data_IF_005926629485
#
_entry.id   IF_005926629485
#
_cell.length_a   1.000
_cell.length_b   1.000
_cell.length_c   1.000
_cell.angle_alpha   90.00
_cell.angle_beta   90.00
_cell.angle_gamma   90.00
#
_symmetry.space_group_name_H-M   'P 1'
#
loop_
_entity.id
_entity.type
_entity.pdbx_description
1 polymer ?
#
# COMPACT_ATOMS: atom_id res chain seq x y z
N UNK A 1 13.89 -33.66 -54.64
CA UNK A 1 13.90 -33.13 -55.47
C UNK A 1 11.99 -33.33 -55.91
N UNK A 2 10.94 -32.37 -55.74
CA UNK A 2 9.91 -31.68 -54.87
C UNK A 2 8.56 -32.13 -54.99
N UNK A 3 7.27 -32.48 -53.80
CA UNK A 3 6.48 -32.46 -53.65
C UNK A 3 6.07 -31.01 -54.09
N UNK A 4 5.40 -30.34 -54.91
CA UNK A 4 4.42 -29.36 -54.63
C UNK A 4 3.02 -29.37 -53.95
N UNK A 5 3.37 -28.96 -52.66
CA UNK A 5 2.28 -28.44 -51.58
C UNK A 5 1.46 -27.23 -52.87
N UNK A 6 0.13 -27.36 -52.70
CA UNK A 6 -0.75 -26.54 -53.79
C UNK A 6 -1.45 -25.83 -52.18
N UNK A 7 -1.14 -24.51 -52.14
CA UNK A 7 -1.93 -23.87 -51.24
C UNK A 7 -3.17 -23.49 -51.56
N UNK A 8 -3.82 -23.78 -50.88
CA UNK A 8 -5.54 -23.21 -50.41
C UNK A 8 -5.64 -22.41 -49.71
N UNK A 9 -5.82 -21.05 -50.34
CA UNK A 9 -6.13 -19.61 -49.47
C UNK A 9 -7.39 -20.12 -49.16
N UNK A 10 -7.49 -20.38 -47.20
CA UNK A 10 -8.44 -19.58 -46.68
C UNK A 10 -8.86 -18.49 -46.59
N UNK A 11 -10.56 -18.09 -47.45
CA UNK A 11 -10.68 -16.42 -47.36
C UNK A 11 -10.57 -16.38 -45.90
N UNK A 12 -10.48 -15.49 -45.42
CA UNK A 12 -10.92 -15.42 -44.14
C UNK A 12 -12.02 -14.41 -43.97
N UNK A 13 -13.18 -14.90 -43.76
CA UNK A 13 -14.72 -14.75 -43.47
C UNK A 13 -14.21 -13.72 -42.32
N UNK A 14 -14.16 -12.27 -42.39
CA UNK A 14 -14.45 -10.79 -42.05
C UNK A 14 -15.99 -11.12 -41.75
N UNK A 15 -15.77 -11.28 -40.43
CA UNK A 15 -17.75 -11.43 -39.95
C UNK A 15 -18.00 -9.60 -40.19
N UNK A 16 -19.23 -9.64 -40.72
CA UNK A 16 -19.76 -8.58 -40.48
C UNK A 16 -20.33 -8.36 -39.21
N UNK A 17 -19.36 -6.93 -39.44
CA UNK A 17 -20.03 -6.10 -37.95
C UNK A 17 -21.47 -5.66 -37.98
N UNK A 18 -21.49 -5.99 -36.38
CA UNK A 18 -23.33 -5.57 -36.43
C UNK A 18 -23.84 -4.06 -36.55
N UNK A 19 -24.73 -4.05 -37.79
CA UNK A 19 -25.45 -2.83 -38.00
C UNK A 19 -25.60 -1.32 -37.44
N UNK A 20 -24.97 -0.39 -37.53
CA UNK A 20 -25.33 1.08 -36.75
C UNK A 20 -26.51 1.25 -36.35
N UNK A 21 -26.68 1.45 -34.90
CA UNK A 21 -28.31 1.42 -34.52
C UNK A 21 -29.21 2.15 -35.59
N UNK A 22 -30.56 1.70 -35.06
CA UNK A 22 -31.55 2.16 -35.99
C UNK A 22 -31.61 3.98 -35.80
N UNK A 23 -32.02 4.66 -36.30
CA UNK A 23 -32.15 6.39 -35.68
C UNK A 23 -33.20 5.99 -34.79
N UNK A 24 -32.77 6.82 -33.66
CA UNK A 24 -33.70 6.86 -32.64
C UNK A 24 -35.07 7.84 -32.48
N UNK A 25 -36.20 6.96 -32.32
CA UNK A 25 -37.40 7.26 -32.28
C UNK A 25 -37.37 9.24 -31.58
N UNK A 26 -37.71 10.08 -32.54
CA UNK A 26 -37.88 11.49 -31.78
C UNK A 26 -38.64 11.68 -30.99
N UNK A 27 -39.58 10.92 -30.58
CA UNK A 27 -41.00 11.11 -29.76
C UNK A 27 -39.63 10.48 -28.44
N UNK A 28 -39.31 9.87 -28.16
CA UNK A 28 -38.31 9.34 -27.04
C UNK A 28 -37.78 10.35 -26.28
N UNK A 29 -37.16 11.27 -27.47
CA UNK A 29 -36.48 12.20 -26.74
C UNK A 29 -36.79 13.12 -25.41
N UNK A 30 -37.85 13.68 -25.22
CA UNK A 30 -38.64 14.18 -24.54
C UNK A 30 -38.99 13.26 -23.16
N UNK A 31 -39.33 12.58 -23.57
CA UNK A 31 -39.55 11.12 -22.36
C UNK A 31 -38.04 10.84 -22.00
N UNK A 32 -37.18 10.54 -22.72
CA UNK A 32 -35.67 10.48 -22.19
C UNK A 32 -34.97 11.62 -21.19
N UNK A 33 -35.12 12.66 -21.85
CA UNK A 33 -35.05 14.03 -21.20
C UNK A 33 -35.63 14.51 -19.21
N UNK A 34 -37.02 14.21 -19.32
CA UNK A 34 -37.98 13.92 -18.08
C UNK A 34 -37.35 13.13 -17.48
N UNK A 35 -36.96 11.46 -17.82
CA UNK A 35 -36.42 10.74 -17.02
C UNK A 35 -34.72 11.07 -16.51
N UNK A 36 -33.86 12.11 -17.42
CA UNK A 36 -32.90 12.13 -16.76
C UNK A 36 -32.93 13.42 -15.81
N UNK A 37 -34.01 14.02 -16.00
CA UNK A 37 -34.39 15.02 -14.63
C UNK A 37 -34.45 14.14 -13.25
N UNK A 38 -35.48 13.56 -13.48
CA UNK A 38 -36.13 13.04 -12.66
C UNK A 38 -34.81 11.69 -11.86
N UNK A 39 -34.12 11.49 -12.21
CA UNK A 39 -32.91 10.82 -11.74
C UNK A 39 -31.91 11.54 -11.38
N UNK A 40 -31.68 12.87 -11.63
CA UNK A 40 -30.87 13.60 -10.96
C UNK A 40 -31.64 14.14 -9.90
N UNK A 41 -32.88 14.15 -9.39
CA UNK A 41 -33.94 14.73 -8.52
C UNK A 41 -33.69 14.10 -7.67
N UNK A 42 -33.21 12.73 -7.88
CA UNK A 42 -33.45 11.24 -6.73
C UNK A 42 -34.61 10.40 -6.99
N UNK A 43 -35.59 11.38 -7.45
CA UNK A 43 -36.65 10.36 -7.97
C UNK A 43 -36.57 9.31 -8.83
N UNK A 44 -35.91 7.92 -8.31
CA UNK A 44 -35.29 6.96 -8.54
C UNK A 44 -36.56 5.97 -9.56
N UNK A 45 -37.62 5.79 -8.51
CA UNK A 45 -38.74 4.67 -9.12
C UNK A 45 -39.21 5.76 -10.17
N UNK A 46 -39.66 6.76 -9.97
CA UNK A 46 -40.23 7.48 -11.32
C UNK A 46 -39.36 7.57 -12.64
N UNK A 47 -38.17 8.00 -12.69
CA UNK A 47 -37.30 7.80 -13.67
C UNK A 47 -37.23 6.41 -13.87
N UNK A 48 -36.99 5.22 -13.43
CA UNK A 48 -36.72 3.88 -13.72
C UNK A 48 -37.99 3.70 -14.75
N UNK A 49 -39.21 4.20 -14.18
CA UNK A 49 -40.68 3.61 -14.87
C UNK A 49 -40.51 4.63 -16.29
N UNK A 50 -39.91 5.87 -16.35
CA UNK A 50 -39.97 6.47 -17.87
C UNK A 50 -38.73 5.45 -18.38
N UNK A 51 -37.68 4.97 -18.20
CA UNK A 51 -36.81 4.47 -18.49
C UNK A 51 -37.74 3.08 -19.78
N UNK A 52 -38.66 2.49 -18.46
CA UNK A 52 -38.81 1.31 -19.09
C UNK A 52 -40.17 1.65 -19.71
N UNK A 53 -40.22 2.99 -20.03
CA UNK A 53 -41.79 3.29 -20.80
C UNK A 53 -40.87 3.51 -22.47
N UNK A 54 -39.39 3.79 -22.11
CA UNK A 54 -38.72 3.84 -23.06
C UNK A 54 -38.69 2.59 -23.86
N UNK A 55 -38.38 1.59 -23.32
CA UNK A 55 -37.69 0.18 -23.51
C UNK A 55 -38.87 -0.66 -23.77
N UNK A 56 -40.29 -0.40 -23.83
CA UNK A 56 -41.13 -0.77 -24.41
C UNK A 56 -41.57 0.14 -26.03
N UNK A 57 -41.65 0.91 -25.80
CA UNK A 57 -41.07 1.59 -27.94
C UNK A 57 -40.39 0.72 -28.10
N UNK A 58 -39.06 0.94 -27.70
CA UNK A 58 -37.47 0.64 -28.50
C UNK A 58 -36.94 0.02 -27.46
N UNK A 59 -37.00 -1.60 -27.51
CA UNK A 59 -36.21 -2.67 -26.57
C UNK A 59 -34.58 -2.65 -26.41
N UNK A 60 -34.00 -1.84 -27.63
CA UNK A 60 -32.55 -1.60 -28.14
C UNK A 60 -32.43 -0.37 -27.56
N UNK A 61 -33.20 0.12 -27.19
CA UNK A 61 -32.66 2.12 -26.73
C UNK A 61 -31.20 2.01 -25.68
N UNK A 62 -30.33 2.42 -26.08
CA UNK A 62 -28.72 1.93 -25.60
C UNK A 62 -28.72 2.82 -24.36
N UNK A 63 -29.42 3.85 -24.77
CA UNK A 63 -29.21 5.45 -23.95
C UNK A 63 -29.85 4.96 -22.44
N UNK A 64 -30.81 4.24 -22.93
CA UNK A 64 -32.23 4.06 -21.45
C UNK A 64 -31.94 2.75 -20.81
N UNK A 65 -31.30 1.62 -21.45
CA UNK A 65 -30.56 0.72 -21.37
C UNK A 65 -29.47 1.20 -20.09
N UNK A 66 -28.35 1.85 -20.66
CA UNK A 66 -27.33 2.27 -19.68
C UNK A 66 -27.20 3.18 -18.52
N UNK A 67 -28.59 4.09 -18.63
CA UNK A 67 -29.02 4.70 -17.48
C UNK A 67 -29.73 4.04 -16.55
N UNK A 68 -30.33 2.90 -17.15
CA UNK A 68 -30.73 1.83 -15.92
C UNK A 68 -30.17 1.28 -15.24
N UNK A 69 -29.02 0.86 -16.15
CA UNK A 69 -27.68 0.20 -14.82
C UNK A 69 -26.80 1.45 -14.39
N UNK A 70 -26.98 2.47 -14.13
CA UNK A 70 -26.54 3.91 -13.56
C UNK A 70 -27.20 4.12 -12.55
N UNK A 71 -28.79 3.94 -12.64
CA UNK A 71 -30.01 3.78 -11.66
C UNK A 71 -29.67 2.82 -10.98
N UNK A 72 -29.39 1.67 -11.01
CA UNK A 72 -29.06 -0.10 -10.19
C UNK A 72 -28.40 0.20 -9.67
N UNK A 73 -26.69 1.07 -10.36
CA UNK A 73 -25.80 0.85 -9.58
C UNK A 73 -25.52 1.76 -8.24
N UNK A 74 -26.55 3.09 -8.47
CA UNK A 74 -26.70 4.61 -7.71
C UNK A 74 -27.69 3.28 -6.20
N UNK A 75 -28.35 2.81 -6.80
CA UNK A 75 -28.90 1.93 -5.36
C UNK A 75 -28.49 0.81 -4.64
N UNK A 76 -27.10 0.40 -4.98
CA UNK A 76 -25.99 -0.74 -5.15
C UNK A 76 -26.55 -2.06 -5.42
N UNK A 77 -27.60 -1.98 -6.33
CA UNK A 77 -28.36 -3.30 -7.10
C UNK A 77 -27.19 -4.17 -8.31
N UNK A 78 -25.90 -4.21 -7.54
CA UNK A 78 -24.73 -4.28 -8.59
C UNK A 78 -24.74 -5.11 -9.41
N UNK A 79 -25.31 -6.31 -9.10
CA UNK A 79 -25.93 -7.40 -10.16
C UNK A 79 -26.44 -6.83 -11.48
N UNK A 80 -27.73 -6.28 -10.95
CA UNK A 80 -28.67 -5.66 -11.75
C UNK A 80 -28.21 -4.53 -13.05
N UNK A 81 -27.14 -3.82 -12.30
CA UNK A 81 -26.30 -2.99 -12.90
C UNK A 81 -25.13 -3.51 -13.89
N UNK A 82 -24.66 -4.62 -13.51
CA UNK A 82 -24.06 -5.26 -14.17
C UNK A 82 -25.28 -6.29 -15.46
N UNK A 83 -25.72 -6.61 -15.09
CA UNK A 83 -26.93 -7.17 -16.54
C UNK A 83 -27.36 -6.20 -17.26
N UNK A 84 -27.61 -4.59 -16.89
CA UNK A 84 -27.74 -3.58 -17.73
C UNK A 84 -26.54 -3.29 -18.86
N UNK A 85 -25.58 -2.98 -18.30
CA UNK A 85 -24.63 -2.67 -18.62
C UNK A 85 -23.93 -3.75 -20.31
N UNK A 86 -24.17 -5.18 -19.26
CA UNK A 86 -23.66 -6.36 -20.76
C UNK A 86 -25.07 -6.30 -21.69
N UNK A 87 -26.24 -6.18 -21.41
CA UNK A 87 -27.42 -5.70 -22.16
C UNK A 87 -27.01 -4.65 -23.39
N UNK A 88 -26.31 -3.31 -22.97
CA UNK A 88 -26.00 -2.49 -23.60
C UNK A 88 -24.68 -3.25 -24.43
N UNK A 89 -23.76 -3.92 -24.35
CA UNK A 89 -22.82 -4.00 -24.88
C UNK A 89 -23.02 -5.69 -25.89
N UNK A 90 -23.90 -6.36 -24.83
CA UNK A 90 -25.03 -7.07 -25.83
C UNK A 90 -25.12 -7.02 -27.28
N UNK A 91 -25.89 -5.41 -27.59
CA UNK A 91 -26.54 -4.52 -28.46
C UNK A 91 -25.75 -3.59 -29.37
N UNK A 92 -24.26 -2.89 -28.89
CA UNK A 92 -23.31 -2.74 -29.06
C UNK A 92 -22.23 -2.61 -28.31
N UNK A 93 -21.10 -3.64 -28.89
CA UNK A 93 -19.97 -3.62 -28.20
C UNK A 93 -18.87 -2.85 -28.74
N UNK A 94 -19.33 -1.33 -28.98
CA UNK A 94 -18.32 -0.58 -29.09
C UNK A 94 -19.30 0.87 -28.32
N UNK A 95 -19.69 0.72 -27.66
CA UNK A 95 -20.84 1.71 -26.96
C UNK A 95 -19.61 2.10 -25.52
N UNK A 96 -19.30 3.19 -25.84
CA UNK A 96 -17.49 3.46 -24.67
C UNK A 96 -18.59 3.69 -23.46
N UNK A 97 -19.76 4.81 -23.71
CA UNK A 97 -20.19 5.09 -22.11
C UNK A 97 -20.67 3.93 -21.43
N UNK A 98 -21.47 2.43 -21.86
CA UNK A 98 -21.08 1.33 -21.33
C UNK A 98 -19.97 0.62 -20.60
N UNK A 99 -19.11 0.31 -21.16
CA UNK A 99 -17.95 0.52 -21.08
C UNK A 99 -17.02 0.46 -19.82
N UNK A 100 -17.27 2.61 -19.73
CA UNK A 100 -16.97 2.90 -18.28
C UNK A 100 -17.49 2.83 -17.01
N UNK A 101 -18.72 2.69 -17.73
CA UNK A 101 -20.00 2.60 -16.44
C UNK A 101 -20.00 0.84 -15.70
N UNK A 102 -19.18 0.05 -16.68
CA UNK A 102 -19.21 -1.51 -16.23
C UNK A 102 -17.96 -1.05 -15.69
N UNK A 103 -16.86 -0.51 -15.75
CA UNK A 103 -15.32 -0.19 -15.12
C UNK A 103 -15.84 0.07 -14.02
N UNK A 104 -16.54 1.34 -13.64
CA UNK A 104 -16.82 2.18 -12.32
C UNK A 104 -17.18 1.13 -11.63
N UNK A 105 -18.36 -0.27 -12.22
CA UNK A 105 -19.29 -1.04 -11.42
C UNK A 105 -18.39 -2.20 -11.06
N UNK A 106 -17.10 -2.51 -12.26
CA UNK A 106 -16.31 -3.86 -11.64
C UNK A 106 -15.11 -3.07 -10.62
N UNK A 107 -14.98 -2.36 -10.67
CA UNK A 107 -13.64 -1.29 -9.77
C UNK A 107 -14.43 -1.40 -7.90
N UNK A 108 -15.53 -1.11 -7.95
CA UNK A 108 -16.74 -1.06 -6.73
C UNK A 108 -16.35 -2.67 -6.27
N UNK A 109 -16.79 -3.03 -7.00
CA UNK A 109 -17.20 -4.75 -6.31
C UNK A 109 -15.91 -5.39 -6.31
N UNK A 110 -14.56 -5.08 -6.90
CA UNK A 110 -13.10 -5.34 -6.18
C UNK A 110 -12.70 -6.21 -7.38
N UNK A 111 -13.56 -6.03 -8.57
CA UNK A 111 -12.56 -7.19 -10.05
C UNK A 111 -11.89 -6.08 -10.87
N UNK A 112 -10.65 -6.02 -10.16
CA UNK A 112 -9.53 -4.79 -11.03
C UNK A 112 -9.46 -4.68 -11.95
N UNK A 113 -8.82 -6.31 -12.63
CA UNK A 113 -8.40 -6.33 -13.96
C UNK A 113 -9.30 -6.15 -14.93
N UNK A 114 -10.37 -6.44 -14.64
CA UNK A 114 -11.77 -6.55 -15.47
C UNK A 114 -12.44 -5.13 -15.65
N UNK A 115 -12.57 -4.30 -14.53
CA UNK A 115 -12.49 -2.79 -14.70
C UNK A 115 -11.38 -2.35 -15.71
N UNK A 116 -10.18 -2.50 -15.12
CA UNK A 116 -8.94 -2.45 -16.44
C UNK A 116 -8.99 -2.33 -17.91
N UNK A 117 -9.37 -3.52 -18.31
CA UNK A 117 -10.07 -3.95 -19.38
C UNK A 117 -11.12 -3.08 -20.17
N UNK A 118 -11.99 -2.70 -19.12
CA UNK A 118 -13.36 -1.93 -20.05
C UNK A 118 -13.22 -0.75 -19.65
N UNK A 119 -12.43 0.19 -18.53
CA UNK A 119 -11.75 1.21 -19.22
C UNK A 119 -10.83 1.91 -20.21
N UNK A 120 -10.16 0.68 -20.83
CA UNK A 120 -9.31 0.58 -21.60
C UNK A 120 -10.00 0.67 -23.09
N UNK A 121 -11.17 -0.51 -23.17
CA UNK A 121 -12.28 -0.03 -23.89
C UNK A 121 -12.58 0.79 -24.53
N UNK A 122 -12.98 1.65 -23.15
CA UNK A 122 -13.69 3.47 -23.49
C UNK A 122 -13.01 4.09 -24.59
N UNK A 123 -11.50 3.92 -23.70
CA UNK A 123 -10.80 5.19 -24.52
C UNK A 123 -10.09 4.31 -25.85
N UNK A 124 -10.07 3.25 -26.12
CA UNK A 124 -9.83 3.24 -27.36
C UNK A 124 -10.79 3.47 -28.41
N UNK A 125 -11.99 3.46 -27.88
CA UNK A 125 -13.46 3.72 -28.71
C UNK A 125 -13.35 5.14 -28.49
N UNK A 126 -13.16 6.16 -27.51
CA UNK A 126 -13.90 7.35 -27.18
C UNK A 126 -12.34 8.07 -26.69
N UNK A 127 -11.40 8.69 -27.42
CA UNK A 127 -9.74 8.74 -26.50
C UNK A 127 -9.66 10.00 -25.89
N UNK A 128 -11.43 10.72 -25.85
CA UNK A 128 -11.47 12.05 -25.38
C UNK A 128 -12.70 11.93 -24.39
N UNK A 129 -12.48 10.73 -23.67
CA UNK A 129 -13.16 10.83 -22.49
C UNK A 129 -13.07 10.89 -21.30
N UNK A 130 -13.21 12.09 -20.96
CA UNK A 130 -12.99 12.42 -18.95
C UNK A 130 -12.73 11.41 -18.05
N UNK A 131 -13.95 10.86 -18.36
CA UNK A 131 -14.27 9.52 -16.98
C UNK A 131 -13.36 8.44 -17.03
N UNK A 132 -12.98 7.88 -18.71
CA UNK A 132 -11.86 7.30 -18.69
C UNK A 132 -10.57 7.70 -18.75
N UNK A 133 -10.21 9.26 -18.85
CA UNK A 133 -8.82 9.46 -18.79
C UNK A 133 -8.51 9.69 -17.32
N UNK A 134 -9.03 10.44 -16.53
CA UNK A 134 -8.87 10.06 -14.93
C UNK A 134 -9.18 8.91 -14.00
N UNK A 135 -9.75 7.95 -14.98
CA UNK A 135 -9.59 6.45 -14.35
C UNK A 135 -8.20 5.62 -14.50
N UNK A 136 -7.88 6.23 -15.81
CA UNK A 136 -6.42 5.60 -16.40
C UNK A 136 -5.40 6.44 -15.80
N UNK A 137 -5.40 7.73 -15.27
CA UNK A 137 -4.26 8.36 -14.80
C UNK A 137 -4.32 7.80 -13.02
N UNK A 138 -5.19 7.41 -12.37
CA UNK A 138 -4.70 7.07 -10.93
C UNK A 138 -4.30 5.35 -11.23
N UNK A 139 -4.66 4.40 -12.35
CA UNK A 139 -4.02 3.39 -12.41
C UNK A 139 -2.49 4.01 -12.91
N UNK A 140 -2.34 4.81 -13.90
CA UNK A 140 -0.92 5.22 -14.06
C UNK A 140 0.47 5.37 -12.89
N UNK A 141 -1.01 6.30 -12.10
CA UNK A 141 0.08 6.69 -10.68
C UNK A 141 -0.03 5.36 -9.74
N UNK A 142 -0.78 4.24 -9.78
CA UNK A 142 -0.37 3.57 -9.18
C UNK A 142 0.88 2.49 -9.27
N UNK A 143 0.84 2.10 -10.72
CA UNK A 143 2.18 1.57 -11.47
C UNK A 143 3.56 2.62 -11.40
N UNK A 144 3.27 3.65 -10.43
CA UNK A 144 4.58 4.64 -10.03
C UNK A 144 4.59 5.95 -11.32
N UNK A 145 4.30 5.90 -12.76
CA UNK A 145 4.10 7.06 -13.68
C UNK A 145 3.52 8.20 -13.20
N UNK A 146 3.82 9.19 -12.48
CA UNK A 146 3.57 9.99 -11.89
C UNK A 146 3.32 10.76 -12.66
N UNK A 147 4.29 10.95 -14.33
CA UNK A 147 4.34 12.14 -15.28
C UNK A 147 2.99 11.75 -16.33
N UNK A 148 2.86 10.57 -16.79
CA UNK A 148 2.12 10.04 -17.75
C UNK A 148 0.60 10.52 -16.73
N UNK A 149 0.42 9.65 -15.51
CA UNK A 149 -0.88 10.24 -14.89
C UNK A 149 -1.09 11.46 -14.68
N UNK A 150 -0.56 12.77 -14.23
CA UNK A 150 -0.81 13.87 -14.56
C UNK A 150 -1.20 14.28 -16.33
N UNK A 151 -0.38 14.07 -17.16
CA UNK A 151 -1.02 14.35 -18.69
C UNK A 151 -2.34 13.81 -18.81
N UNK A 152 -2.82 12.13 -18.64
CA UNK A 152 -4.12 11.68 -18.65
C UNK A 152 -4.80 13.09 -17.81
N UNK A 153 -4.51 13.14 -16.75
CA UNK A 153 -5.53 14.40 -15.83
C UNK A 153 -5.73 15.74 -16.55
N UNK A 154 -4.42 16.12 -17.06
CA UNK A 154 -4.69 17.10 -18.12
C UNK A 154 -5.46 17.16 -19.13
N UNK A 155 -5.25 15.95 -19.80
CA UNK A 155 -6.63 15.87 -20.93
C UNK A 155 -8.09 15.81 -20.79
N UNK A 156 -8.30 15.27 -19.00
CA UNK A 156 -9.43 14.95 -18.58
C UNK A 156 -10.30 16.31 -18.37
N UNK A 157 -9.20 17.05 -17.95
CA UNK A 157 -9.38 18.55 -17.38
C UNK A 157 -9.50 19.94 -18.61
N UNK A 158 -9.06 19.39 -19.71
CA UNK A 158 -9.20 19.81 -20.82
C UNK A 158 -10.83 20.26 -21.47
N UNK A 159 -11.38 18.93 -21.13
CA UNK A 159 -12.70 19.07 -21.59
C UNK A 159 -13.65 19.24 -20.21
N UNK A 160 -14.40 18.90 -19.58
CA UNK A 160 -14.82 19.40 -18.26
C UNK A 160 -13.41 20.19 -17.45
N UNK A 161 -14.07 21.69 -17.18
CA UNK A 161 -12.56 21.89 -16.18
C UNK A 161 -13.19 21.94 -14.92
N UNK A 162 -14.48 21.42 -14.58
CA UNK A 162 -15.18 21.31 -13.34
C UNK A 162 -15.13 20.03 -13.13
N UNK A 163 -13.90 19.28 -12.75
CA UNK A 163 -14.15 17.45 -12.63
C UNK A 163 -13.25 17.28 -10.96
N UNK A 164 -13.94 16.98 -10.21
CA UNK A 164 -13.51 16.57 -8.91
C UNK A 164 -12.57 15.71 -9.25
N UNK A 165 -12.66 14.82 -9.47
CA UNK A 165 -11.94 13.50 -9.54
C UNK A 165 -10.75 13.63 -9.85
N UNK A 166 -10.51 14.13 -11.36
CA UNK A 166 -9.95 14.50 -11.91
C UNK A 166 -8.71 15.08 -11.49
N UNK A 167 -9.12 16.37 -10.71
CA UNK A 167 -8.42 17.30 -9.91
C UNK A 167 -7.66 16.46 -8.99
N UNK A 168 -8.16 15.52 -7.69
CA UNK A 168 -8.02 15.27 -6.88
C UNK A 168 -7.37 13.79 -7.31
N UNK A 169 -6.75 12.90 -8.42
CA UNK A 169 -5.86 12.79 -8.91
C UNK A 169 -4.97 12.83 -9.52
N UNK A 170 -4.84 14.24 -10.43
CA UNK A 170 -3.70 14.89 -10.17
C UNK A 170 -2.85 15.56 -9.06
N UNK A 171 -3.80 16.05 -8.06
CA UNK A 171 -3.24 16.15 -6.82
C UNK A 171 -2.13 15.15 -6.06
N UNK A 172 -2.72 13.67 -6.39
CA UNK A 172 -2.27 12.68 -5.82
C UNK A 172 -1.01 12.67 -6.65
N UNK A 173 -1.22 12.33 -8.32
CA UNK A 173 0.13 12.70 -8.64
C UNK A 173 1.19 13.42 -8.65
N UNK A 174 1.04 14.37 -8.36
CA UNK A 174 1.52 16.05 -8.05
C UNK A 174 1.88 15.45 -6.58
N UNK A 175 1.78 14.71 -5.77
CA UNK A 175 2.21 14.84 -4.42
C UNK A 175 3.35 13.98 -4.12
N UNK A 176 3.22 12.79 -5.48
CA UNK A 176 4.11 11.65 -5.19
C UNK A 176 5.31 12.21 -6.02
N UNK A 177 5.22 13.17 -6.71
CA UNK A 177 6.44 14.07 -7.38
C UNK A 177 6.80 15.03 -6.37
N UNK A 178 6.55 14.85 -5.06
CA UNK A 178 7.13 15.68 -3.99
C UNK A 178 6.84 17.25 -4.13
N UNK A 179 5.44 17.38 -5.19
CA UNK A 179 4.92 18.95 -5.64
C UNK A 179 3.99 19.13 -4.40
N UNK A 180 3.88 19.15 -3.30
CA UNK A 180 3.00 19.37 -2.61
C UNK A 180 1.80 20.16 -2.10
N UNK A 181 2.27 21.95 -2.30
CA UNK A 181 1.89 22.93 -2.87
C UNK A 181 0.62 22.94 -3.84
N UNK A 182 1.38 22.41 -5.17
CA UNK A 182 0.45 21.97 -5.63
C UNK A 182 -0.93 20.90 -5.88
N UNK A 183 -0.22 20.40 -5.23
CA UNK A 183 -1.30 18.85 -4.56
C UNK A 183 -2.34 19.28 -3.79
N UNK A 184 -1.88 20.21 -2.97
CA UNK A 184 -3.12 20.96 -2.04
C UNK A 184 -4.04 21.67 -2.79
N UNK A 185 -3.36 22.59 -3.98
CA UNK A 185 -4.26 23.65 -4.43
C UNK A 185 -5.67 22.49 -5.43
N UNK A 186 -4.68 21.44 -6.04
CA UNK A 186 -5.78 20.60 -6.83
C UNK A 186 -6.82 19.92 -5.68
N UNK A 187 -6.69 19.48 -4.46
CA UNK A 187 -7.82 18.88 -3.52
C UNK A 187 -8.55 20.28 -3.28
N UNK A 188 -7.76 21.20 -2.87
CA UNK A 188 -9.14 22.25 -2.54
C UNK A 188 -10.14 22.36 -3.41
N UNK A 189 -9.44 22.88 -4.69
CA UNK A 189 -10.40 22.76 -6.13
C UNK A 189 -11.60 21.54 -5.94
N UNK A 190 -11.07 20.30 -5.74
CA UNK A 190 -11.96 19.12 -6.02
C UNK A 190 -12.70 19.22 -4.96
N UNK A 191 -12.25 19.71 -3.65
CA UNK A 191 -13.62 20.04 -2.41
C UNK A 191 -14.62 20.75 -2.53
N UNK A 192 -14.10 22.71 -3.44
CA UNK A 192 -14.52 23.10 -4.01
C UNK A 192 -15.82 23.06 -5.00
N UNK A 193 -15.47 22.04 -5.65
CA UNK A 193 -16.92 21.53 -6.53
C UNK A 193 -17.24 20.17 -5.77
N UNK A 194 -16.46 19.51 -4.88
CA UNK A 194 -17.87 18.41 -4.58
C UNK A 194 -17.27 18.39 -2.90
N UNK A 195 -18.33 18.99 -2.10
CA UNK A 195 -17.76 19.23 -0.44
C UNK A 195 -17.94 18.43 0.06
N UNK A 196 -18.42 17.15 0.02
CA UNK A 196 -18.51 15.93 0.33
C UNK A 196 -17.28 14.45 -0.02
N UNK A 197 -16.42 15.22 -1.07
CA UNK A 197 -15.43 14.30 -1.39
C UNK A 197 -14.66 13.74 -0.40
N UNK A 198 -14.72 12.82 0.16
CA UNK A 198 -13.86 12.35 1.48
C UNK A 198 -12.54 12.08 1.28
N UNK A 199 -11.90 11.38 -0.27
CA UNK A 199 -11.24 11.25 -0.87
C UNK A 199 -10.17 12.15 -1.44
N UNK A 200 -10.72 13.55 -0.96
CA UNK A 200 -9.88 14.90 -1.40
C UNK A 200 -9.50 15.32 -0.12
N UNK A 201 -10.47 15.16 1.13
CA UNK A 201 -9.80 15.49 2.09
C UNK A 201 -8.74 14.70 2.77
N UNK A 202 -8.94 13.34 2.67
CA UNK A 202 -8.00 12.91 3.31
C UNK A 202 -6.79 12.51 2.06
N UNK A 203 -6.64 12.89 1.01
CA UNK A 203 -5.17 13.42 0.30
C UNK A 203 -4.96 14.92 0.62
N UNK A 204 -5.74 15.89 0.91
CA UNK A 204 -5.08 17.24 1.61
C UNK A 204 -4.46 16.47 2.97
N UNK A 205 -5.18 16.16 4.04
CA UNK A 205 -4.69 16.05 5.13
C UNK A 205 -3.34 15.27 5.07
N UNK A 206 -2.85 14.15 4.09
CA UNK A 206 -1.82 13.90 4.08
C UNK A 206 -0.54 14.88 3.71
N UNK A 207 -0.93 15.51 2.95
CA UNK A 207 -0.26 16.63 1.96
C UNK A 207 0.49 18.12 2.95
N UNK A 208 -0.97 18.00 3.85
CA UNK A 208 -0.39 19.16 5.21
C UNK A 208 0.41 18.58 5.87
N UNK A 209 -0.07 17.32 6.29
CA UNK A 209 1.06 16.67 7.51
C UNK A 209 2.14 16.23 6.99
N UNK A 210 2.66 15.81 5.69
CA UNK A 210 3.82 16.21 4.72
C UNK A 210 4.59 17.86 5.21
N UNK A 211 3.73 18.52 4.97
CA UNK A 211 4.44 20.21 5.41
C UNK A 211 4.87 20.45 6.89
N UNK A 212 4.23 19.72 7.87
CA UNK A 212 4.31 20.11 9.53
C UNK A 212 2.94 20.42 9.79
N UNK A 213 1.87 20.88 8.80
CA UNK A 213 0.95 21.25 9.30
C UNK A 213 -0.35 20.53 9.88
N UNK A 214 0.05 19.39 11.14
CA UNK A 214 -0.86 18.69 11.90
C UNK A 214 -2.22 18.92 12.27
N UNK A 215 -1.89 20.25 12.89
CA UNK A 215 -3.78 20.53 13.08
C UNK A 215 -4.59 20.88 11.61
N UNK A 216 -3.93 21.13 10.36
CA UNK A 216 -4.79 21.33 9.27
C UNK A 216 -4.82 19.90 8.88
N UNK A 217 -4.07 18.98 9.16
CA UNK A 217 -4.03 17.50 8.62
C UNK A 217 -5.41 16.94 9.35
N UNK A 218 -5.31 16.86 11.06
CA UNK A 218 -6.31 15.98 11.73
C UNK A 218 -7.84 16.70 11.25
N UNK A 219 -7.74 18.07 11.37
CA UNK A 219 -8.97 18.71 10.69
C UNK A 219 -9.92 18.11 9.13
N UNK A 220 -8.70 17.87 8.46
CA UNK A 220 -9.28 17.14 6.83
C UNK A 220 -9.11 16.12 7.24
N UNK A 221 -8.51 15.04 7.96
CA UNK A 221 -8.71 13.26 7.97
C UNK A 221 -10.63 13.34 8.64
N UNK A 222 -10.91 13.91 9.62
CA UNK A 222 -11.94 13.72 10.27
C UNK A 222 -13.04 13.95 9.73
N UNK A 223 -13.04 15.29 8.65
CA UNK A 223 -13.81 15.72 7.84
C UNK A 223 -14.07 14.90 6.55
N UNK A 224 -12.79 13.67 6.33
CA UNK A 224 -12.87 12.65 5.33
C UNK A 224 -13.72 11.66 6.27
N UNK A 225 -13.68 11.60 6.95
CA UNK A 225 -14.34 10.27 8.03
C UNK A 225 -15.88 10.58 8.37
N UNK A 226 -16.19 12.07 8.98
CA UNK A 226 -17.59 12.42 9.02
C UNK A 226 -18.32 12.08 7.47
N UNK A 227 -17.47 12.60 6.01
CA UNK A 227 -18.54 12.51 4.55
C UNK A 227 -18.28 10.89 4.71
N UNK A 228 -17.11 9.94 5.24
CA UNK A 228 -17.07 8.20 4.97
C UNK A 228 -16.86 7.64 6.22
N UNK A 229 -17.92 7.20 7.05
CA UNK A 229 -17.52 6.78 8.52
C UNK A 229 -16.80 5.30 8.12
N UNK A 230 -17.15 4.71 7.44
CA UNK A 230 -15.93 2.96 6.68
C UNK A 230 -14.84 3.74 6.09
N UNK A 231 -14.17 5.04 6.37
CA UNK A 231 -12.50 4.97 4.95
C UNK A 231 -11.66 4.85 5.83
N UNK A 232 -11.40 3.40 6.24
CA UNK A 232 -9.91 2.77 6.46
C UNK A 232 -8.69 3.69 6.74
N UNK A 233 -8.06 4.37 5.40
CA UNK A 233 -7.10 5.31 5.49
C UNK A 233 -7.25 6.50 6.52
N UNK A 234 -8.30 7.10 5.98
CA UNK A 234 -8.20 8.16 7.12
C UNK A 234 -8.39 7.87 8.45
N UNK A 235 -8.59 7.10 8.76
CA UNK A 235 -8.85 6.32 10.41
C UNK A 235 -7.06 5.94 10.70
N UNK A 236 -6.21 5.39 9.73
CA UNK A 236 -4.66 5.45 9.39
C UNK A 236 -4.01 6.27 9.63
N UNK A 237 -4.79 7.35 8.88
CA UNK A 237 -3.77 8.70 8.94
C UNK A 237 -3.89 9.88 10.32
N UNK A 238 -5.27 9.26 10.62
CA UNK A 238 -5.59 10.35 11.78
C UNK A 238 -4.68 9.47 12.69
N UNK A 239 -5.44 8.68 13.04
CA UNK A 239 -4.36 7.93 14.33
C UNK A 239 -2.74 7.92 14.19
N UNK A 240 -2.23 8.11 12.72
CA UNK A 240 -0.84 8.11 12.58
C UNK A 240 -0.37 9.54 12.97
N UNK A 241 -0.61 10.21 13.46
CA UNK A 241 -0.76 11.87 13.84
C UNK A 241 -0.86 12.40 15.12
N UNK A 242 -2.10 11.47 15.73
CA UNK A 242 -2.66 11.30 17.05
C UNK A 242 -1.25 10.73 18.14
N UNK A 243 -1.02 9.43 17.57
CA UNK A 243 -0.06 8.95 17.84
C UNK A 243 1.76 9.79 17.92
N UNK A 244 1.76 10.80 16.84
CA UNK A 244 3.31 11.61 16.54
C UNK A 244 2.65 12.74 17.96
N UNK A 245 1.22 12.92 18.52
CA UNK A 245 1.59 14.05 19.03
C UNK A 245 1.28 13.19 20.66
N UNK A 246 1.48 12.20 21.05
CA UNK A 246 0.99 11.34 22.24
C UNK A 246 -0.10 11.21 22.91
N UNK A 247 -1.01 11.64 21.91
CA UNK A 247 -2.39 10.95 22.17
C UNK A 247 -3.29 9.87 22.17
N UNK A 248 -2.31 8.89 22.51
CA UNK A 248 -1.70 7.26 22.51
C UNK A 248 -3.29 6.88 22.76
N UNK A 249 -4.61 7.28 23.05
CA UNK A 249 -5.86 6.53 23.61
C UNK A 249 -6.58 6.24 22.05
N UNK A 250 -6.84 7.89 21.46
CA UNK A 250 -7.02 8.47 20.59
C UNK A 250 -6.69 8.02 19.60
N UNK A 251 -5.66 7.41 19.47
CA UNK A 251 -4.73 6.92 18.18
C UNK A 251 -5.26 5.06 18.06
N UNK A 252 -5.20 4.98 19.44
CA UNK A 252 -5.70 3.51 19.63
C UNK A 252 -6.86 2.94 18.79
N UNK A 253 -7.74 4.19 18.99
CA UNK A 253 -9.31 3.88 18.93
C UNK A 253 -9.78 4.10 17.37
N UNK A 254 -8.43 4.93 16.84
CA UNK A 254 -8.28 5.26 15.22
C UNK A 254 -8.09 3.93 14.22
N UNK A 255 -6.57 3.02 15.23
CA UNK A 255 -6.69 2.06 14.58
C UNK A 255 -7.48 0.63 14.84
N UNK A 256 -7.91 0.64 15.76
CA UNK A 256 -8.91 -0.18 16.10
C UNK A 256 -10.15 0.09 14.91
N UNK A 257 -10.68 0.84 14.90
CA UNK A 257 -11.70 1.16 13.73
C UNK A 257 -11.36 1.45 12.82
N UNK A 258 -10.25 1.11 12.14
CA UNK A 258 -9.21 0.67 10.91
C UNK A 258 -9.64 -0.68 10.63
N UNK A 259 -9.25 -1.41 11.37
CA UNK A 259 -9.15 -2.41 11.45
C UNK A 259 -10.46 -3.05 11.88
N UNK A 260 -11.41 -2.72 12.35
CA UNK A 260 -12.85 -3.14 12.18
C UNK A 260 -13.34 -3.01 10.64
N UNK A 261 -12.88 -1.93 9.90
CA UNK A 261 -13.32 -2.05 8.83
C UNK A 261 -12.43 -2.70 7.73
N UNK A 262 -11.47 -2.87 8.04
CA UNK A 262 -10.60 -3.56 7.79
C UNK A 262 -9.70 -4.66 8.07
N UNK A 263 -9.59 -5.74 8.19
CA UNK A 263 -8.64 -6.68 9.33
C UNK A 263 -7.63 -6.93 8.27
N UNK A 264 -7.01 -6.56 7.18
CA UNK A 264 -6.13 -7.17 6.67
C UNK A 264 -5.06 -6.27 6.67
N UNK A 265 -4.41 -5.40 7.26
CA UNK A 265 -3.87 -3.87 7.36
C UNK A 265 -2.44 -4.50 8.59
N UNK A 266 -1.44 -5.08 8.25
CA UNK A 266 -0.52 -5.45 8.86
C UNK A 266 0.51 -4.15 9.54
N UNK A 267 0.29 -3.40 8.37
CA UNK A 267 0.83 -1.95 8.82
C UNK A 267 0.21 -1.09 10.37
N UNK A 268 -0.81 -1.70 10.69
CA UNK A 268 -1.78 -0.88 11.32
C UNK A 268 -2.15 -1.65 12.52
N UNK A 269 -1.58 -3.02 12.53
CA UNK A 269 -1.43 -3.96 13.59
C UNK A 269 0.14 -3.46 14.70
N UNK A 270 0.95 -3.60 13.53
CA UNK A 270 2.15 -3.13 14.02
C UNK A 270 2.41 -1.72 14.74
N UNK A 271 1.83 -0.82 14.14
CA UNK A 271 1.41 0.69 14.79
C UNK A 271 0.61 0.92 16.16
N UNK A 272 0.10 0.03 16.49
CA UNK A 272 -1.04 -0.58 17.73
C UNK A 272 -0.12 -1.29 18.71
N UNK A 273 0.77 -2.18 18.01
CA UNK A 273 1.87 -2.97 19.20
C UNK A 273 2.73 -2.32 19.39
N UNK A 274 3.24 -1.13 18.95
CA UNK A 274 4.46 -0.07 19.10
C UNK A 274 3.56 0.83 20.23
N UNK A 275 2.45 0.95 20.10
CA UNK A 275 1.84 2.01 21.40
C UNK A 275 1.66 1.35 22.60
N UNK A 276 0.88 0.20 22.58
CA UNK A 276 1.36 -0.55 23.54
C UNK A 276 2.41 -1.15 24.18
N UNK A 277 3.48 -0.99 23.29
CA UNK A 277 4.94 -1.66 23.86
C UNK A 277 5.43 0.06 24.89
N UNK A 278 5.34 0.98 24.55
CA UNK A 278 5.36 1.94 24.69
C UNK A 278 4.37 1.91 26.01
N UNK A 279 3.57 1.65 26.42
CA UNK A 279 2.97 1.43 27.31
C UNK A 279 3.25 0.32 28.42
N UNK A 280 4.22 -0.42 28.28
CA UNK A 280 4.69 -1.64 28.93
C UNK A 280 3.56 -2.81 29.16
N UNK A 281 2.39 -2.95 28.15
CA UNK A 281 1.58 -3.74 27.93
C UNK A 281 2.27 -4.65 26.89
N UNK A 282 2.91 -5.27 27.29
CA UNK A 282 4.07 -6.18 25.95
C UNK A 282 3.09 -7.45 25.41
N UNK A 283 2.39 -7.98 26.41
CA UNK A 283 1.59 -8.88 26.28
C UNK A 283 0.49 -8.48 24.91
N UNK A 284 0.23 -7.48 24.81
CA UNK A 284 -0.60 -6.86 23.68
C UNK A 284 -0.25 -6.34 22.52
N UNK A 285 1.29 -6.06 23.13
CA UNK A 285 2.04 -5.64 21.81
C UNK A 285 2.57 -6.83 20.75
N UNK A 286 2.78 -8.11 21.66
CA UNK A 286 3.12 -8.95 20.94
C UNK A 286 2.26 -9.39 20.21
N UNK A 287 1.00 -9.64 20.94
CA UNK A 287 -0.39 -10.22 20.02
C UNK A 287 -0.67 -9.25 18.80
N UNK A 288 -0.38 -8.18 18.75
CA UNK A 288 -0.42 -7.26 17.41
C UNK A 288 0.78 -7.43 16.93
N UNK A 289 1.89 -7.58 17.08
CA UNK A 289 2.74 -7.98 15.75
C UNK A 289 2.76 -9.18 15.35
N UNK A 290 2.46 -10.18 16.46
CA UNK A 290 1.88 -11.75 15.81
C UNK A 290 0.88 -11.20 14.29
N UNK A 291 -0.58 -10.69 15.05
CA UNK A 291 -1.26 -10.80 13.85
C UNK A 291 -1.04 -9.29 12.69
N UNK A 292 0.11 -8.86 12.89
CA UNK A 292 0.76 -8.31 11.51
C UNK A 292 1.64 -9.09 10.60
N UNK A 293 2.25 -10.07 11.67
CA UNK A 293 3.41 -11.13 10.85
C UNK A 293 2.50 -12.50 9.84
N UNK A 294 1.05 -12.62 10.71
CA UNK A 294 0.29 -13.35 10.09
C UNK A 294 -0.32 -12.93 8.51
N UNK A 295 -0.29 -11.62 8.39
CA UNK A 295 -0.88 -10.95 7.17
C UNK A 295 0.20 -11.16 6.33
N UNK A 296 1.20 -10.37 7.13
CA UNK A 296 2.42 -10.46 5.80
C UNK A 296 3.73 -10.82 6.68
N UNK A 297 3.86 -11.70 6.48
CA UNK A 297 4.95 -12.90 7.36
C UNK A 297 6.44 -12.31 7.01
N UNK A 298 6.34 -11.50 5.60
CA UNK A 298 7.81 -10.85 4.97
C UNK A 298 7.32 -9.46 6.32
N UNK A 299 7.19 -9.01 6.78
CA UNK A 299 6.93 -7.58 7.41
C UNK A 299 8.58 -7.33 8.18
N UNK A 300 9.10 -6.83 8.35
CA UNK A 300 10.52 -6.67 8.16
C UNK A 300 10.45 -5.75 10.17
N UNK A 301 9.83 -4.68 10.10
CA UNK A 301 9.01 -3.78 11.46
C UNK A 301 8.27 -4.52 12.12
N UNK A 302 7.86 -5.58 11.78
CA UNK A 302 6.70 -6.35 12.45
C UNK A 302 8.15 -7.42 13.35
N UNK A 303 8.32 -8.06 12.42
CA UNK A 303 9.41 -9.15 12.71
C UNK A 303 10.56 -8.06 14.11
N UNK A 304 11.01 -7.41 13.87
CA UNK A 304 12.24 -6.28 14.84
C UNK A 304 11.31 -5.84 15.93
N UNK A 305 10.11 -5.53 15.89
CA UNK A 305 9.38 -4.55 17.15
C UNK A 305 9.15 -5.96 17.95
N UNK A 306 8.45 -6.94 17.22
CA UNK A 306 8.14 -8.32 18.15
C UNK A 306 9.33 -8.61 18.82
N UNK A 307 10.23 -8.61 18.34
CA UNK A 307 11.84 -8.91 19.20
C UNK A 307 11.99 -8.42 20.47
N UNK A 308 12.33 -6.84 19.89
CA UNK A 308 11.97 -6.31 21.09
C UNK A 308 11.45 -6.35 22.38
N UNK A 309 9.90 -6.59 21.92
CA UNK A 309 8.45 -6.77 23.11
C UNK A 309 9.06 -8.23 23.46
N UNK A 310 9.62 -9.17 22.48
CA UNK A 310 9.59 -10.58 23.51
C UNK A 310 10.76 -10.34 24.19
N UNK A 311 11.83 -9.94 23.86
CA UNK A 311 13.42 -9.40 25.08
C UNK A 311 12.86 -8.47 26.14
N UNK A 312 12.30 -7.23 26.30
CA UNK A 312 11.74 -7.10 27.00
C UNK A 312 10.93 -8.05 28.25
N UNK A 313 10.05 -8.66 27.48
CA UNK A 313 9.08 -9.93 28.22
C UNK A 313 9.87 -10.83 28.85
N UNK A 314 10.98 -10.99 28.39
CA UNK A 314 12.17 -11.97 29.06
C UNK A 314 11.96 -13.88 28.05
N UNK A 315 11.41 -13.47 26.98
CA UNK A 315 11.02 -14.41 25.82
C UNK A 315 12.64 -14.21 25.21
N UNK A 316 13.81 -14.69 25.86
CA UNK A 316 14.89 -14.03 24.98
C UNK A 316 14.98 -15.40 23.69
N UNK A 317 14.45 -16.36 23.74
CA UNK A 317 14.98 -17.58 22.50
C UNK A 317 14.24 -16.83 21.59
N UNK A 318 12.69 -16.62 21.26
CA UNK A 318 12.17 -16.29 20.00
C UNK A 318 12.47 -14.27 19.84
N UNK A 319 13.09 -13.66 20.94
CA UNK A 319 12.90 -12.73 20.81
C UNK A 319 14.54 -12.09 20.02
N UNK A 320 15.85 -12.86 20.73
CA UNK A 320 16.94 -13.12 19.87
C UNK A 320 16.61 -13.06 18.13
N UNK A 321 16.05 -14.29 18.33
CA UNK A 321 15.39 -14.78 16.53
C UNK A 321 15.11 -13.48 15.73
N UNK A 322 13.57 -12.85 16.06
CA UNK A 322 13.02 -12.28 16.06
C UNK A 322 14.03 -10.50 15.07
N UNK A 323 14.91 -10.77 16.77
CA UNK A 323 15.42 -9.16 16.69
C UNK A 323 16.72 -9.11 15.55
N UNK A 324 17.49 -10.32 15.41
CA UNK A 324 17.89 -10.31 14.03
C UNK A 324 17.44 -9.84 12.47
N UNK A 325 15.84 -9.46 12.36
CA UNK A 325 15.60 -8.74 11.15
C UNK A 325 15.53 -7.16 11.46
N UNK A 326 16.40 -6.24 12.51
CA UNK A 326 16.79 -5.46 12.51
C UNK A 326 18.06 -5.02 11.76
N UNK A 327 18.37 -6.02 10.98
CA UNK A 327 19.84 -5.94 9.78
C UNK A 327 19.29 -5.47 8.72
N UNK A 328 17.84 -6.00 8.15
CA UNK A 328 16.57 -5.40 7.30
C UNK A 328 16.35 -3.88 7.67
N UNK A 329 16.24 -3.77 8.40
CA UNK A 329 15.41 -2.49 8.77
C UNK A 329 16.31 -1.10 8.17
N UNK A 330 16.14 -0.28 7.73
CA UNK A 330 16.44 0.99 7.21
C UNK A 330 17.73 1.44 7.98
N UNK A 331 17.41 1.51 9.19
CA UNK A 331 17.84 2.07 10.41
C UNK A 331 19.54 1.30 10.88
N UNK A 332 18.69 0.33 10.80
CA UNK A 332 19.92 -0.94 10.93
C UNK A 332 20.62 -1.89 10.27
N UNK A 333 20.73 -1.39 8.90
CA UNK A 333 21.12 -1.93 7.69
C UNK A 333 22.90 -1.99 7.09
N UNK A 334 23.33 -3.18 7.30
CA UNK A 334 24.55 -3.13 7.32
C UNK A 334 25.24 -3.87 6.39
N UNK A 335 26.32 -3.32 5.76
CA UNK A 335 26.82 -4.06 4.12
C UNK A 335 27.91 -4.97 5.13
N UNK A 336 27.78 -6.00 5.59
CA UNK A 336 28.75 -6.98 6.33
C UNK A 336 29.91 -7.07 5.08
N UNK A 337 31.65 -6.97 5.60
CA UNK A 337 32.41 -7.45 4.75
C UNK A 337 32.52 -8.82 4.73
N UNK A 338 31.82 -9.75 3.54
CA UNK A 338 32.25 -10.94 3.40
C UNK A 338 30.79 -11.60 4.01
N UNK A 339 31.77 -13.14 4.12
CA UNK A 339 30.54 -14.09 4.75
C UNK A 339 29.92 -13.85 6.12
N UNK A 340 28.64 -14.22 6.30
CA UNK A 340 27.80 -13.91 7.66
C UNK A 340 27.85 -15.38 8.17
N UNK A 341 29.10 -15.37 9.45
CA UNK A 341 28.60 -15.99 10.34
C UNK A 341 26.60 -16.78 11.11
N UNK A 342 26.86 -17.87 10.71
CA UNK A 342 25.33 -18.79 11.70
C UNK A 342 25.42 -19.04 13.27
N UNK A 343 26.67 -18.95 13.67
CA UNK A 343 26.94 -19.96 14.94
C UNK A 343 27.48 -21.01 14.79
N UNK A 344 28.08 -21.24 13.74
CA UNK A 344 28.02 -22.87 13.58
C UNK A 344 29.90 -22.89 13.96
N UNK A 345 30.56 -24.33 14.34
CA UNK A 345 31.70 -24.03 14.64
C UNK A 345 32.90 -23.51 13.72
N UNK A 346 33.74 -22.61 13.74
CA UNK A 346 34.23 -21.92 13.53
C UNK A 346 36.11 -22.73 12.91
N UNK A 347 36.43 -24.16 13.42
CA UNK A 347 37.57 -24.98 13.03
C UNK A 347 38.68 -24.23 12.68
N UNK A 348 38.91 -23.44 13.58
CA UNK A 348 40.09 -22.88 13.00
C UNK A 348 40.03 -21.59 12.06
N UNK A 349 38.78 -21.32 11.49
CA UNK A 349 38.32 -19.98 10.90
C UNK A 349 38.70 -18.93 11.98
N UNK A 350 38.60 -17.69 11.28
CA UNK A 350 38.60 -16.22 12.15
C UNK A 350 37.69 -15.68 12.09
N UNK A 351 36.95 -15.38 12.52
CA UNK A 351 35.38 -14.62 13.11
C UNK A 351 36.02 -13.37 13.54
N UNK A 352 35.24 -12.35 12.21
CA UNK A 352 35.16 -10.79 12.70
C UNK A 352 34.05 -10.51 13.50
N UNK A 353 33.81 -10.02 14.24
CA UNK A 353 32.99 -9.18 15.00
C UNK A 353 32.91 -7.60 15.02
N UNK A 354 31.89 -6.72 14.33
CA UNK A 354 31.58 -5.96 14.08
C UNK A 354 30.64 -5.08 15.54
N UNK A 355 31.09 -4.52 15.85
CA UNK A 355 30.13 -3.05 16.90
C UNK A 355 29.29 -2.47 15.83
N UNK A 356 28.19 -2.09 16.01
CA UNK A 356 27.45 -1.79 15.42
C UNK A 356 26.99 -0.55 15.68
N UNK A 357 26.44 0.22 16.73
CA UNK A 357 25.95 1.28 17.19
C UNK A 357 26.32 1.52 18.68
N UNK A 358 26.53 2.97 19.27
CA UNK A 358 26.43 2.86 20.46
C UNK A 358 28.01 2.57 21.97
N UNK A 359 28.80 3.56 22.28
CA UNK A 359 29.71 3.42 23.30
C UNK A 359 29.09 2.33 24.00
N UNK A 360 27.42 2.65 24.59
CA UNK A 360 26.36 1.73 25.35
C UNK A 360 26.87 0.23 25.44
N UNK A 361 25.90 0.30 24.02
CA UNK A 361 25.83 -1.19 23.26
C UNK A 361 27.26 -1.78 23.41
N UNK A 362 28.11 -1.61 22.63
CA UNK A 362 29.13 -2.34 22.56
C UNK A 362 29.83 -2.68 23.93
N UNK A 363 29.76 -1.92 25.01
CA UNK A 363 30.46 -2.61 25.79
C UNK A 363 29.31 -3.41 27.10
N UNK A 364 27.98 -3.04 26.32
CA UNK A 364 26.93 -4.44 26.98
C UNK A 364 27.34 -5.68 26.45
N UNK A 365 27.51 -5.46 25.09
CA UNK A 365 27.21 -6.65 24.45
C UNK A 365 28.75 -7.51 24.63
N UNK A 366 29.72 -6.88 24.32
CA UNK A 366 31.18 -8.01 24.44
C UNK A 366 31.42 -8.59 25.73
N UNK A 367 30.56 -8.83 26.81
CA UNK A 367 30.04 -9.80 27.66
C UNK A 367 29.87 -10.81 26.96
N UNK A 368 29.11 -11.18 25.45
CA UNK A 368 29.42 -12.65 25.38
C UNK A 368 30.41 -13.32 24.20
N UNK A 369 31.37 -12.59 24.57
CA UNK A 369 32.92 -12.70 24.13
C UNK A 369 33.11 -13.67 24.57
N UNK A 370 33.03 -14.20 26.42
CA UNK A 370 33.35 -15.56 26.80
C UNK A 370 32.20 -17.09 26.39
N UNK A 371 31.69 -16.42 25.29
CA UNK A 371 30.73 -17.92 24.88
C UNK A 371 31.95 -18.55 23.77
N UNK A 372 32.70 -18.03 23.35
CA UNK A 372 33.19 -18.28 22.16
C UNK A 372 34.63 -19.65 22.48
N UNK A 373 34.78 -19.74 23.70
CA UNK A 373 35.69 -21.04 24.02
C UNK A 373 35.12 -22.15 23.35
N UNK A 374 33.72 -22.51 23.39
CA UNK A 374 33.53 -23.54 22.64
C UNK A 374 33.69 -23.71 20.94
N UNK A 375 33.67 -22.49 19.94
CA UNK A 375 33.84 -22.37 18.67
C UNK A 375 34.84 -23.39 18.11
N UNK A 376 35.99 -23.28 19.03
CA UNK A 376 37.56 -23.69 18.18
C UNK A 376 38.13 -22.88 16.97
N UNK A 377 38.28 -21.66 17.48
CA UNK A 377 39.07 -21.00 16.11
C UNK A 377 39.37 -19.94 16.40
N UNK A 378 39.43 -18.67 15.69
CA UNK A 378 40.41 -17.17 15.87
C UNK A 378 38.76 -16.12 16.63
N UNK A 379 39.25 -14.68 17.22
CA UNK A 379 37.96 -13.96 17.19
C UNK A 379 38.65 -12.74 17.19
N UNK A 380 38.10 -11.66 16.30
CA UNK A 380 38.79 -10.56 16.23
C UNK A 380 36.99 -9.35 16.56
N UNK A 381 37.50 -8.67 17.30
CA UNK A 381 36.64 -7.48 17.75
C UNK A 381 36.98 -6.55 17.12
N UNK A 382 36.14 -5.81 16.12
CA UNK A 382 36.45 -4.56 15.68
C UNK A 382 35.17 -3.95 16.43
N UNK A 383 36.11 -2.67 17.49
CA UNK A 383 35.20 -1.71 18.03
C UNK A 383 35.62 -0.25 17.33
N UNK A 384 34.58 0.92 18.08
CA UNK A 384 34.77 2.31 17.89
C UNK A 384 35.91 2.58 18.27
N UNK A 385 36.90 3.16 17.53
CA UNK A 385 38.43 3.70 18.91
C UNK A 385 38.59 3.75 20.04
N UNK A 386 37.39 5.00 20.35
CA UNK A 386 37.23 5.03 21.92
C UNK A 386 37.36 4.30 22.72
N UNK A 387 37.08 2.78 22.53
CA UNK A 387 36.86 1.81 22.93
C UNK A 387 37.64 1.03 22.95
N UNK A 388 38.72 0.98 22.21
CA UNK A 388 39.85 -0.01 21.66
C UNK A 388 40.99 -0.35 23.11
N UNK A 389 41.78 0.50 23.55
CA UNK A 389 42.01 0.50 24.85
C UNK A 389 41.34 0.31 26.04
N UNK A 390 40.42 0.11 25.98
CA UNK A 390 39.31 0.02 27.04
C UNK A 390 39.29 -1.63 27.06
N UNK A 391 38.77 -2.31 26.10
CA UNK A 391 38.55 -3.09 25.52
C UNK A 391 39.30 -4.73 25.02
N UNK A 392 40.96 -3.72 24.58
CA UNK A 392 42.47 -4.58 24.38
C UNK A 392 42.78 -5.50 25.46
N UNK A 393 42.42 -5.49 26.89
CA UNK A 393 42.25 -7.11 27.64
C UNK A 393 41.59 -8.27 27.18
N UNK A 394 40.53 -8.02 26.64
CA UNK A 394 39.67 -8.95 26.09
C UNK A 394 40.72 -10.17 25.41
N UNK A 395 41.93 -9.63 24.41
CA UNK A 395 43.06 -10.19 23.80
C UNK A 395 43.52 -11.26 25.01
N UNK A 396 43.67 -11.13 26.08
CA UNK A 396 44.19 -12.13 27.18
C UNK A 396 43.09 -13.33 27.01
N UNK A 397 41.77 -13.51 26.50
CA UNK A 397 41.18 -14.55 26.69
C UNK A 397 41.19 -14.99 25.92
N UNK A 398 41.51 -16.44 25.37
CA UNK A 398 41.57 -17.53 24.48
C UNK A 398 39.77 -17.70 24.10
N UNK A 399 39.23 -17.65 23.15
CA UNK A 399 40.12 -17.55 21.62
C UNK A 399 39.98 -16.17 20.78
N UNK A 400 40.11 -15.30 21.42
CA UNK A 400 40.20 -13.36 20.78
C UNK A 400 41.58 -13.19 20.98
N UNK A 401 41.87 -12.95 19.37
CA UNK A 401 43.46 -12.24 18.73
C UNK A 401 43.73 -10.99 18.99
N UNK A 402 42.44 -10.42 18.47
CA UNK A 402 42.94 -9.00 18.21
C UNK A 402 41.63 -8.18 18.75
N UNK A 403 41.93 -6.71 19.27
CA UNK A 403 40.82 -5.81 19.50
C UNK A 403 41.16 -4.79 18.14
N UNK A 404 40.76 -4.20 17.03
CA UNK A 404 40.80 -3.37 16.57
C UNK A 404 39.44 -2.11 16.58
N UNK A 405 40.12 -0.88 16.05
CA UNK A 405 39.60 0.60 15.67
C UNK A 405 39.17 0.29 14.45
N UNK A 406 37.96 0.95 14.72
CA UNK A 406 37.06 1.00 13.38
C UNK A 406 37.85 1.71 12.56
N UNK A 407 39.32 2.74 12.44
CA UNK A 407 39.59 3.50 11.41
C UNK A 407 41.03 2.39 11.46
N UNK A 408 41.05 1.64 11.94
CA UNK A 408 41.99 0.66 11.51
C UNK A 408 42.14 -0.04 10.93
N UNK A 409 43.31 -1.13 9.79
CA UNK A 409 43.39 -1.87 9.18
C UNK A 409 42.68 -2.95 9.54
N UNK A 410 41.73 -4.13 9.07
CA UNK A 410 40.69 -5.16 10.11
C UNK A 410 41.97 -5.91 9.11
N UNK A 411 42.19 -6.82 10.11
CA UNK A 411 42.57 -8.23 10.22
C UNK A 411 42.21 -9.58 9.55
N UNK A 412 42.79 -10.03 8.18
CA UNK A 412 42.25 -10.80 7.54
C UNK A 412 41.33 -11.60 8.47
N UNK A 413 40.31 -12.06 7.81
CA UNK A 413 39.41 -13.06 8.76
C UNK A 413 38.83 -13.76 7.46
N UNK A 414 37.73 -14.93 8.13
CA UNK A 414 37.22 -15.78 7.26
C UNK A 414 35.35 -15.35 7.03
N UNK A 415 35.15 -15.49 8.38
CA UNK A 415 33.72 -15.06 8.23
C UNK A 415 33.23 -14.21 9.05
N UNK A 416 31.87 -13.06 9.35
CA UNK A 416 31.85 -11.92 10.12
C UNK A 416 30.57 -12.55 10.93
N UNK A 417 29.88 -11.49 11.67
CA UNK A 417 28.80 -10.93 12.04
C UNK A 417 28.95 -9.74 13.37
N UNK A 418 27.45 -8.96 13.37
CA UNK A 418 27.55 -8.44 14.45
C UNK A 418 27.63 -8.32 15.52
N UNK A 419 27.67 -7.47 16.74
CA UNK A 419 28.21 -8.06 18.60
C UNK A 419 26.81 -8.00 18.20
N UNK A 420 25.79 -7.12 18.39
CA UNK A 420 23.92 -7.57 18.90
C UNK A 420 23.50 -8.94 18.36
N UNK A 421 23.89 -9.63 17.47
CA UNK A 421 23.83 -10.90 16.92
C UNK A 421 24.59 -11.82 18.15
N UNK A 422 25.38 -11.83 18.89
CA UNK A 422 26.03 -12.75 19.32
C UNK A 422 24.72 -13.42 20.74
N UNK A 423 24.28 -12.99 20.95
CA UNK A 423 22.93 -13.52 21.85
C UNK A 423 22.45 -14.52 21.15
N UNK A 424 21.97 -14.54 20.08
CA UNK A 424 21.31 -15.47 19.03
C UNK A 424 22.10 -16.65 18.70
N UNK A 425 23.64 -16.15 18.16
CA UNK A 425 24.63 -16.83 17.18
C UNK A 425 25.06 -17.64 18.09
N UNK A 426 25.27 -17.51 19.70
CA UNK A 426 25.76 -18.26 20.44
C UNK A 426 24.81 -19.43 21.47
N UNK A 427 23.41 -19.11 21.18
CA UNK A 427 22.25 -19.69 21.42
C UNK A 427 22.30 -19.54 23.31
N UNK A 428 22.43 -18.21 24.01
CA UNK A 428 22.22 -17.86 24.67
C UNK A 428 21.10 -17.69 25.59
N UNK A 429 19.95 -17.83 24.83
CA UNK A 429 18.26 -18.21 25.27
C UNK A 429 18.30 -19.82 26.34
N UNK A 430 19.32 -20.63 25.95
CA UNK A 430 19.12 -22.01 26.51
C UNK A 430 19.97 -22.40 27.69
N UNK A 431 20.20 -21.63 28.22
CA UNK A 431 21.29 -21.71 29.68
C UNK A 431 20.30 -21.14 30.46
N UNK A 432 19.62 -22.08 31.31
CA UNK A 432 18.49 -22.01 32.22
C UNK A 432 19.63 -21.98 33.41
N UNK A 433 19.81 -21.47 34.52
CA UNK A 433 20.16 -21.24 35.33
C UNK A 433 20.00 -22.40 36.54
N UNK A 434 20.17 -23.98 35.94
CA UNK A 434 19.69 -24.73 36.66
C UNK A 434 20.45 -24.68 38.31
N UNK A 435 19.35 -23.66 39.16
CA UNK A 435 20.12 -23.33 40.51
C UNK A 435 19.69 -24.43 41.70
#
# INVERSE_FOLDING_TARGET
MPAKKRRRKKRDQVAKRPTRSKPIDPRLTPVLQQAMLLHREGQWEIASSRYHQILALDPQHLEAIRLLGVLAFQRGEYQVASNWFGQALSIDPDYAEAHNNLDLLLYTVGRIDEAHQSYRRALSLKPDFPNALSNISQLVYEQGDSERAIQYCHRALALPPDFPEALNNRGAALAGQNKLEAAIVNYRRAIELNPNFADAYNNLGSALQAQGEDSAAVHNFRQAIDYNPNFTDAYINLGTVLQEQQQLDLAINCYQKALSIDPNQAKVFNNLGIIYQERGELQQATNCYHQSLIIDEGYVEGHYNLGLAQLLAGNYEDGWANFEWRLKTKKYQLDLPGQVWNGSKLNGRTLLVYSEQGLGDTIQFVRFFWGFSQFNGRVILQCQDKLQSLLQPLTELSPIIAVVGQEEPTPAFDVCTTLMSLPYLLNYSSYRYDT
#
